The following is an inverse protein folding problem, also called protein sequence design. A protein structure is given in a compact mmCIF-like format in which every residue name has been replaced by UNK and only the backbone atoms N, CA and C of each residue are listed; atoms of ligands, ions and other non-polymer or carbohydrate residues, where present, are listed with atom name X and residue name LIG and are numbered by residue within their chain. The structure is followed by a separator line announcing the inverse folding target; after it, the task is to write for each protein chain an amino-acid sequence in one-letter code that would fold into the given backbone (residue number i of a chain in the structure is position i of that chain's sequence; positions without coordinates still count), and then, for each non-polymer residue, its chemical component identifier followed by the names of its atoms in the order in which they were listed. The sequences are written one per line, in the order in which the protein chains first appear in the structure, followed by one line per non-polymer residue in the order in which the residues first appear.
data_IF_022580188266
#
_entry.id   IF_022580188266
#
_cell.length_a   1.000
_cell.length_b   1.000
_cell.length_c   1.000
_cell.angle_alpha   90.00
_cell.angle_beta   90.00
_cell.angle_gamma   90.00
#
_symmetry.space_group_name_H-M   'P 1'
#
loop_
_entity.id
_entity.type
_entity.pdbx_description
1 polymer ?
#
# COMPACT_ATOMS: atom_id res chain seq x y z
N UNK A 1 11.84 20.83 2.91
CA UNK A 1 10.66 19.73 3.36
C UNK A 1 11.33 18.42 2.65
N UNK A 2 10.89 16.97 3.45
CA UNK A 2 11.94 16.07 3.05
C UNK A 2 10.53 15.18 2.48
N UNK A 3 10.95 14.58 1.54
CA UNK A 3 9.90 13.55 0.80
C UNK A 3 11.16 12.32 0.98
N UNK A 4 10.15 11.43 1.27
CA UNK A 4 10.58 9.97 1.74
C UNK A 4 9.71 8.60 1.38
N UNK A 5 9.90 7.48 0.46
CA UNK A 5 8.77 6.62 0.25
C UNK A 5 9.76 5.32 0.54
N UNK A 6 8.99 4.29 0.92
CA UNK A 6 9.70 2.49 1.13
C UNK A 6 9.54 2.47 -0.50
N UNK A 7 10.39 2.01 -1.10
CA UNK A 7 10.55 1.39 -2.23
C UNK A 7 11.00 0.16 -3.13
N UNK A 8 10.91 -0.99 -2.82
CA UNK A 8 12.09 -2.26 -3.15
C UNK A 8 12.07 -1.68 -4.78
N UNK A 9 13.63 -1.54 -5.25
CA UNK A 9 13.87 -1.32 -6.34
C UNK A 9 14.85 -2.36 -7.36
N UNK A 10 14.68 -2.78 -8.21
CA UNK A 10 15.96 -3.49 -9.19
C UNK A 10 17.33 -3.30 -8.53
N UNK A 11 18.19 -4.13 -8.97
CA UNK A 11 19.28 -3.59 -8.90
C UNK A 11 19.36 -2.30 -9.78
N UNK A 12 20.26 -1.34 -9.31
CA UNK A 12 20.73 -0.02 -10.35
C UNK A 12 19.35 0.98 -10.67
N UNK A 13 18.07 0.61 -10.46
CA UNK A 13 17.08 1.79 -10.51
C UNK A 13 17.60 2.36 -9.05
N UNK A 14 17.24 3.71 -9.71
CA UNK A 14 17.26 5.14 -8.68
C UNK A 14 15.40 5.23 -8.53
N UNK A 15 15.25 5.74 -7.28
CA UNK A 15 13.75 6.32 -7.18
C UNK A 15 13.98 7.95 -6.88
N UNK A 16 13.47 8.87 -8.22
CA UNK A 16 13.08 10.09 -8.22
C UNK A 16 11.48 11.01 -7.56
N UNK A 17 11.07 12.28 -6.97
CA UNK A 17 10.43 12.59 -7.39
C UNK A 17 10.32 13.74 -8.09
N UNK A 18 8.89 13.78 -8.20
CA UNK A 18 8.81 15.02 -9.64
C UNK A 18 7.42 15.98 -9.33
N UNK A 19 6.82 16.97 -9.51
CA UNK A 19 5.79 17.61 -9.16
C UNK A 19 5.42 18.93 -9.70
N UNK A 20 4.31 19.57 -9.34
CA UNK A 20 3.71 20.80 -10.22
C UNK A 20 4.54 22.06 -9.63
N UNK A 21 5.77 21.95 -9.13
CA UNK A 21 6.93 23.10 -8.88
C UNK A 21 8.01 23.32 -9.40
N UNK A 22 8.43 24.04 -10.36
CA UNK A 22 9.84 24.26 -10.87
C UNK A 22 10.99 23.04 -9.96
N UNK A 23 10.71 23.30 -8.56
CA UNK A 23 11.72 22.85 -7.77
C UNK A 23 11.50 21.29 -7.96
N UNK A 24 10.15 20.87 -8.12
CA UNK A 24 9.87 19.35 -8.68
C UNK A 24 10.44 19.17 -9.68
N UNK A 25 10.83 19.82 -11.08
CA UNK A 25 10.86 19.55 -12.17
C UNK A 25 9.44 19.85 -13.03
N UNK A 26 8.54 20.64 -12.52
CA UNK A 26 7.09 20.66 -13.08
C UNK A 26 7.07 19.67 -13.96
N UNK A 27 6.88 18.30 -13.33
CA UNK A 27 6.42 17.07 -13.97
C UNK A 27 7.34 16.42 -14.84
N UNK A 28 8.54 17.00 -15.17
CA UNK A 28 9.68 16.44 -16.08
C UNK A 28 10.49 15.23 -15.62
N UNK A 29 9.92 14.08 -16.42
CA UNK A 29 11.12 12.87 -15.42
C UNK A 29 12.71 13.73 -15.47
N UNK A 30 13.40 14.07 -16.54
CA UNK A 30 14.73 14.47 -16.53
C UNK A 30 14.74 15.61 -15.35
N UNK A 31 14.03 16.07 -14.99
CA UNK A 31 14.42 17.53 -14.14
C UNK A 31 13.41 17.20 -12.70
N UNK A 32 13.39 15.77 -12.41
CA UNK A 32 13.05 14.88 -11.03
C UNK A 32 13.97 15.49 -10.38
N UNK A 33 13.76 15.26 -9.11
CA UNK A 33 14.90 15.29 -7.39
C UNK A 33 14.89 13.83 -7.31
N UNK A 34 16.39 13.45 -7.51
CA UNK A 34 16.93 12.46 -7.16
C UNK A 34 16.73 11.73 -5.75
N UNK A 35 16.33 10.83 -5.08
CA UNK A 35 16.17 10.50 -3.75
C UNK A 35 17.45 9.45 -3.49
N UNK A 36 18.31 10.01 -2.48
CA UNK A 36 19.17 8.69 -2.20
C UNK A 36 18.99 7.48 -0.81
N UNK A 37 19.49 6.60 -0.68
CA UNK A 37 18.93 5.59 0.11
C UNK A 37 20.79 4.87 0.24
N UNK A 38 20.91 3.95 1.65
CA UNK A 38 22.28 3.27 2.36
C UNK A 38 21.63 2.00 2.36
N UNK A 39 22.40 1.18 2.03
CA UNK A 39 22.18 -0.02 2.34
C UNK A 39 21.44 -0.56 4.52
N UNK A 40 21.41 0.46 5.18
CA UNK A 40 21.45 0.65 6.31
C UNK A 40 19.98 1.34 6.30
N UNK A 41 19.55 1.88 5.24
CA UNK A 41 18.16 2.25 5.00
C UNK A 41 17.36 2.00 4.69
N UNK A 42 17.73 1.02 3.31
CA UNK A 42 17.06 0.34 2.21
C UNK A 42 16.03 -0.54 2.96
N UNK A 43 14.75 -0.49 2.42
CA UNK A 43 14.49 -0.08 1.21
C UNK A 43 13.46 1.47 1.43
N UNK A 44 14.06 2.45 2.18
CA UNK A 44 13.89 3.61 2.22
C UNK A 44 14.19 5.01 1.62
N UNK A 45 13.68 5.53 0.76
CA UNK A 45 14.72 6.79 -0.16
C UNK A 45 14.09 8.19 0.65
N UNK A 46 15.47 9.15 0.47
CA UNK A 46 15.02 10.57 0.60
C UNK A 46 15.49 11.26 -0.17
N UNK A 47 15.01 12.93 -0.01
CA UNK A 47 15.80 13.84 -0.39
C UNK A 47 15.15 15.08 0.26
N UNK A 48 15.78 16.29 0.31
CA UNK A 48 15.75 17.81 0.91
C UNK A 48 15.39 18.20 0.20
N UNK A 49 14.14 19.05 0.12
CA UNK A 49 13.75 20.01 -1.37
C UNK A 49 13.57 20.93 -0.98
N UNK A 50 14.16 22.39 -1.67
CA UNK A 50 14.18 23.75 -0.65
C UNK A 50 13.17 23.91 -1.83
N UNK A 51 11.35 24.46 -1.08
CA UNK A 51 10.44 24.90 -2.00
C UNK A 51 10.12 26.11 -1.17
N UNK A 52 9.14 26.82 -2.31
CA UNK A 52 8.81 27.92 -1.73
C UNK A 52 7.59 27.90 -0.26
N UNK A 53 7.56 28.84 0.14
CA UNK A 53 6.88 28.56 1.23
C UNK A 53 5.10 29.17 1.25
N UNK A 54 4.61 28.22 1.57
CA UNK A 54 3.17 28.00 1.54
C UNK A 54 2.43 27.68 0.58
N UNK A 55 1.05 27.10 0.15
CA UNK A 55 0.51 26.72 -0.95
C UNK A 55 0.32 25.10 -0.93
N UNK A 56 -0.29 24.85 -2.00
CA UNK A 56 -0.23 23.05 -1.85
C UNK A 56 0.29 22.90 -3.38
N UNK A 57 1.26 21.46 -2.93
CA UNK A 57 1.77 20.76 -4.14
C UNK A 57 1.19 19.68 -4.70
N UNK A 58 1.29 19.32 -6.11
CA UNK A 58 1.20 17.76 -6.28
C UNK A 58 2.20 17.65 -6.49
N UNK A 59 3.15 15.85 -6.27
CA UNK A 59 4.01 14.99 -6.70
C UNK A 59 3.47 13.64 -6.91
N UNK A 60 4.47 13.14 -7.65
CA UNK A 60 4.96 11.55 -7.65
C UNK A 60 6.28 11.16 -7.56
N UNK A 61 6.07 9.67 -7.09
CA UNK A 61 7.41 8.81 -7.36
C UNK A 61 7.72 8.66 -8.85
N UNK A 62 9.20 8.25 -9.38
CA UNK A 62 9.39 7.41 -10.41
C UNK A 62 10.54 6.59 -10.24
N UNK A 63 10.41 5.26 -10.59
CA UNK A 63 11.93 4.65 -10.53
C UNK A 63 12.46 5.05 -12.34
N UNK A 64 13.71 5.28 -12.31
CA UNK A 64 14.87 5.34 -13.48
C UNK A 64 15.34 3.68 -13.89
N UNK A 65 15.53 3.19 -14.52
CA UNK A 65 16.09 2.10 -14.67
C UNK A 65 18.02 2.46 -15.42
N UNK A 66 18.71 1.94 -14.84
CA UNK A 66 20.42 2.38 -15.80
C UNK A 66 20.31 2.63 -17.23
N UNK A 67 19.40 1.95 -17.95
CA UNK A 67 18.81 2.30 -19.32
C UNK A 67 18.24 3.38 -19.18
N UNK A 68 17.53 4.25 -18.56
CA UNK A 68 17.01 5.34 -18.31
C UNK A 68 15.53 5.25 -18.25
N UNK A 69 15.05 3.77 -18.94
CA UNK A 69 13.35 3.84 -18.82
C UNK A 69 12.89 4.27 -17.44
N UNK A 70 11.78 5.05 -17.58
CA UNK A 70 11.02 5.69 -16.56
C UNK A 70 9.62 4.87 -15.97
N UNK A 71 9.55 4.59 -14.72
CA UNK A 71 8.37 4.00 -14.04
C UNK A 71 7.69 4.65 -12.95
N UNK A 72 6.19 5.44 -13.50
CA UNK A 72 6.05 6.27 -12.13
C UNK A 72 5.09 5.27 -11.50
N UNK A 73 4.85 5.88 -10.05
CA UNK A 73 3.85 5.02 -9.22
C UNK A 73 2.34 5.35 -10.15
N UNK A 74 1.42 3.97 -9.37
CA UNK A 74 0.10 3.75 -9.96
C UNK A 74 -0.96 4.44 -9.36
N UNK A 75 -0.21 4.86 -8.24
CA UNK A 75 -1.71 5.88 -7.61
C UNK A 75 -1.88 6.88 -8.56
N UNK A 76 -2.86 7.56 -7.72
CA UNK A 76 -3.30 9.12 -8.06
C UNK A 76 -1.71 9.97 -7.68
N UNK A 77 -2.03 11.35 -8.06
CA UNK A 77 -0.97 12.30 -7.85
C UNK A 77 -1.32 12.73 -6.37
N UNK A 78 0.12 12.72 -5.62
CA UNK A 78 0.07 12.85 -4.03
C UNK A 78 -0.58 14.41 -3.93
N UNK A 79 -0.49 14.85 -2.92
CA UNK A 79 -0.86 16.11 -2.46
C UNK A 79 -0.40 16.60 -1.25
N UNK A 80 0.27 17.55 -0.83
CA UNK A 80 0.78 17.93 0.28
C UNK A 80 0.94 19.50 0.17
N UNK A 81 0.34 20.20 1.68
CA UNK A 81 0.47 21.29 2.14
C UNK A 81 1.91 22.53 2.74
N UNK A 82 2.54 22.94 1.98
CA UNK A 82 3.57 23.35 2.88
C UNK A 82 3.72 24.44 3.73
N UNK A 83 4.47 24.09 4.72
CA UNK A 83 4.11 25.13 6.27
C UNK A 83 5.12 26.11 6.10
N UNK A 84 4.57 27.16 6.00
CA UNK A 84 5.46 28.94 6.06
C UNK A 84 6.92 28.81 7.36
N UNK A 85 6.17 27.64 8.17
CA UNK A 85 7.34 28.09 9.61
C UNK A 85 8.14 26.99 9.54
N UNK A 86 7.76 25.36 9.27
CA UNK A 86 8.48 24.60 9.74
C UNK A 86 8.92 23.28 8.61
N UNK A 87 9.73 22.39 9.19
CA UNK A 87 10.35 21.40 7.95
C UNK A 87 9.19 20.43 8.38
N UNK A 88 8.61 19.48 7.40
CA UNK A 88 7.69 18.48 6.87
C UNK A 88 8.33 17.81 6.36
N UNK A 89 8.22 16.60 6.90
CA UNK A 89 8.37 15.11 6.16
C UNK A 89 7.46 14.54 5.94
N UNK A 90 7.40 13.94 4.47
CA UNK A 90 6.51 13.01 3.81
C UNK A 90 6.97 11.42 3.93
N UNK A 91 6.32 10.86 4.95
CA UNK A 91 6.58 9.32 4.36
C UNK A 91 5.50 8.33 3.78
N UNK A 92 5.98 8.18 2.43
CA UNK A 92 5.04 8.04 1.58
C UNK A 92 5.56 5.70 1.63
N UNK A 93 4.62 5.14 0.61
CA UNK A 93 4.76 3.76 0.07
C UNK A 93 4.49 4.13 -1.10
N UNK A 94 5.61 3.10 -1.95
CA UNK A 94 5.37 2.94 -3.59
C UNK A 94 4.01 2.36 -3.63
N UNK A 95 3.67 3.04 -4.69
CA UNK A 95 2.15 2.44 -5.15
C UNK A 95 0.72 2.47 -4.21
N UNK A 96 0.90 3.01 -2.99
CA UNK A 96 -0.21 3.33 -1.59
C UNK A 96 0.07 4.39 -1.97
N UNK A 97 -1.44 4.93 -1.59
CA UNK A 97 -1.83 6.22 -1.96
C UNK A 97 -1.93 6.92 -0.41
N UNK A 98 -1.52 8.04 -0.06
CA UNK A 98 -1.70 8.61 1.31
C UNK A 98 -3.00 9.05 1.21
N UNK A 99 -3.66 9.06 2.24
CA UNK A 99 -5.37 9.90 2.33
C UNK A 99 -5.69 9.21 4.00
N UNK A 100 -6.92 9.35 4.11
CA UNK A 100 -8.18 8.66 4.63
C UNK A 100 -8.19 7.43 4.89
N UNK A 101 -8.01 6.43 5.38
CA UNK A 101 -8.41 5.14 4.99
C UNK A 101 -9.39 4.25 4.49
N UNK A 102 -10.08 3.99 4.22
CA UNK A 102 -11.05 3.24 3.56
C UNK A 102 -11.56 1.88 4.52
N UNK A 103 -12.48 1.73 5.56
CA UNK A 103 -12.82 0.71 6.08
C UNK A 103 -13.35 -0.57 4.97
N UNK A 104 -12.56 -1.14 4.72
CA UNK A 104 -12.58 -2.44 3.54
C UNK A 104 -13.14 -3.76 4.83
N UNK A 105 -14.69 -4.41 3.96
CA UNK A 105 -15.19 -5.35 5.00
C UNK A 105 -14.94 -6.94 4.00
N UNK A 106 -14.52 -7.72 4.54
CA UNK A 106 -14.17 -8.85 3.68
C UNK A 106 -15.11 -10.07 3.85
N UNK A 107 -15.85 -10.24 3.03
CA UNK A 107 -17.15 -11.10 3.37
C UNK A 107 -16.77 -12.67 2.41
N UNK A 108 -16.39 -13.81 3.17
CA UNK A 108 -16.02 -15.59 2.34
C UNK A 108 -16.71 -16.12 3.18
N UNK A 109 -17.58 -16.86 2.24
CA UNK A 109 -18.31 -18.07 2.17
C UNK A 109 -16.79 -19.34 2.12
N UNK A 110 -16.85 -20.01 3.42
CA UNK A 110 -15.64 -20.43 3.48
C UNK A 110 -16.38 -22.06 4.56
N UNK A 111 -16.82 -23.39 4.09
CA UNK A 111 -16.33 -23.98 4.89
C UNK A 111 -15.20 -24.87 5.90
N UNK A 112 -15.38 -24.70 7.30
CA UNK A 112 -14.53 -25.54 7.97
C UNK A 112 -14.62 -26.90 8.79
N UNK A 113 -13.51 -27.00 9.13
CA UNK A 113 -13.25 -28.36 10.11
C UNK A 113 -13.60 -27.84 11.53
N UNK A 114 -14.19 -28.77 12.45
CA UNK A 114 -14.12 -28.39 14.05
C UNK A 114 -12.77 -27.89 14.66
N UNK A 115 -12.61 -26.27 15.01
CA UNK A 115 -11.36 -25.92 15.71
C UNK A 115 -10.48 -24.98 14.49
N UNK A 116 -11.41 -24.92 13.40
CA UNK A 116 -10.49 -24.50 12.34
C UNK A 116 -10.96 -22.78 12.05
N UNK A 117 -10.63 -21.65 11.97
CA UNK A 117 -10.68 -20.73 11.83
C UNK A 117 -10.39 -20.02 10.79
N UNK A 118 -11.26 -18.88 10.31
CA UNK A 118 -10.54 -17.86 8.94
C UNK A 118 -9.61 -16.52 9.13
N UNK A 119 -9.10 -16.82 7.96
CA UNK A 119 -7.94 -15.27 8.13
C UNK A 119 -8.22 -15.09 6.32
N UNK A 120 -7.73 -13.63 6.78
CA UNK A 120 -7.21 -12.59 4.99
C UNK A 120 -5.98 -12.16 5.40
N UNK A 121 -4.97 -12.16 4.53
CA UNK A 121 -3.63 -11.63 4.56
C UNK A 121 -3.61 -11.29 2.89
N UNK A 122 -2.41 -9.93 2.92
CA UNK A 122 -2.46 -9.90 1.95
C UNK A 122 -0.72 -9.08 1.63
N UNK A 123 -0.22 -8.40 0.30
CA UNK A 123 0.53 -7.41 0.36
C UNK A 123 0.87 -6.02 0.91
N UNK A 124 -0.53 -5.38 1.55
CA UNK A 124 -0.48 -4.32 2.58
C UNK A 124 -0.16 -4.80 3.87
N UNK A 125 1.01 -3.87 4.54
CA UNK A 125 1.23 -3.66 5.87
C UNK A 125 -0.39 -4.22 6.44
N UNK A 126 -1.55 -3.22 5.87
CA UNK A 126 -2.53 -3.57 6.89
C UNK A 126 -3.34 -4.87 6.76
N UNK A 127 -2.97 -5.33 5.74
CA UNK A 127 -3.80 -7.36 5.69
C UNK A 127 -2.32 -8.13 6.30
N UNK A 128 -1.17 -7.65 6.99
CA UNK A 128 -0.37 -8.10 7.19
C UNK A 128 0.93 -8.57 6.27
N UNK A 129 1.24 -8.08 5.10
CA UNK A 129 2.21 -7.85 4.71
C UNK A 129 2.66 -9.68 3.94
N UNK A 130 1.31 -10.69 3.68
CA UNK A 130 1.37 -11.85 3.40
C UNK A 130 1.95 -13.10 5.33
N UNK A 131 2.09 -12.06 5.86
CA UNK A 131 2.41 -13.31 6.79
C UNK A 131 1.47 -13.45 8.04
N UNK A 132 0.98 -15.07 8.09
CA UNK A 132 0.02 -15.39 8.18
C UNK A 132 -0.49 -15.12 9.93
N UNK A 133 0.98 -15.08 10.66
CA UNK A 133 0.79 -14.70 12.02
C UNK A 133 -0.38 -13.18 11.99
N UNK A 134 -0.25 -12.48 11.05
CA UNK A 134 -0.28 -11.00 11.44
C UNK A 134 -1.26 -10.64 10.43
N UNK A 135 -2.24 -12.09 10.01
CA UNK A 135 -3.35 -11.88 8.70
C UNK A 135 -4.87 -11.36 10.35
N UNK A 136 -5.69 -11.00 8.99
CA UNK A 136 -6.93 -9.99 9.67
C UNK A 136 -7.49 -11.80 10.35
N UNK A 137 -7.82 -11.85 11.33
CA UNK A 137 -8.81 -13.19 11.21
C UNK A 137 -10.28 -12.20 11.12
N UNK A 138 -11.36 -13.18 10.73
CA UNK A 138 -12.79 -13.26 10.33
C UNK A 138 -13.74 -14.02 11.40
N UNK A 139 -14.39 -13.28 11.59
CA UNK A 139 -15.32 -14.23 12.47
C UNK A 139 -17.09 -14.18 11.69
N UNK A 140 -17.49 -15.62 12.31
CA UNK A 140 -18.97 -16.23 11.88
C UNK A 140 -19.99 -16.44 13.08
N UNK A 141 -20.73 -16.91 12.60
CA UNK A 141 -21.70 -17.14 13.90
C UNK A 141 -22.79 -18.69 13.74
N UNK A 142 -22.99 -19.35 14.34
CA UNK A 142 -24.58 -20.48 13.56
C UNK A 142 -25.44 -20.14 13.13
N UNK A 143 -25.78 -18.89 13.00
CA UNK A 143 -26.87 -18.67 12.36
C UNK A 143 -26.60 -17.44 10.98
N UNK A 144 -24.96 -17.27 10.25
CA UNK A 144 -24.90 -17.43 8.94
C UNK A 144 -23.62 -17.55 8.77
N UNK A 145 -22.89 -18.62 9.24
CA UNK A 145 -22.16 -19.98 9.17
C UNK A 145 -23.05 -20.78 7.71
N UNK A 146 -21.97 -20.43 6.42
CA UNK A 146 -20.57 -20.70 6.32
C UNK A 146 -20.14 -19.22 5.44
N UNK A 147 -20.77 -17.85 5.89
CA UNK A 147 -20.38 -17.05 5.97
C UNK A 147 -19.39 -16.02 7.02
N UNK A 148 -18.34 -15.63 6.24
CA UNK A 148 -17.18 -15.24 7.32
C UNK A 148 -17.13 -13.58 7.01
N UNK A 149 -16.77 -12.67 8.07
CA UNK A 149 -16.87 -11.48 8.03
C UNK A 149 -15.56 -10.97 8.74
N UNK A 150 -14.74 -10.12 8.21
CA UNK A 150 -13.77 -9.39 9.14
C UNK A 150 -13.57 -7.85 8.37
N UNK A 151 -12.86 -7.13 9.48
CA UNK A 151 -12.22 -5.61 8.62
C UNK A 151 -10.83 -5.03 8.86
N UNK A 152 -10.64 -4.76 7.59
CA UNK A 152 -8.82 -3.77 7.55
C UNK A 152 -9.18 -2.20 7.08
N UNK A 153 -8.66 -1.51 7.46
CA UNK A 153 -8.53 -0.18 7.52
C UNK A 153 -7.55 -0.06 6.06
N UNK A 154 -8.11 -0.08 4.89
CA UNK A 154 -7.05 0.10 3.67
C UNK A 154 -7.13 1.21 3.10
N UNK A 155 -5.55 1.75 2.62
CA UNK A 155 -5.35 3.00 2.00
C UNK A 155 -6.32 3.32 0.98
N UNK A 156 -6.61 4.43 0.31
CA UNK A 156 -7.27 4.42 -0.68
C UNK A 156 -6.87 4.50 -1.94
N UNK A 157 -7.53 4.60 -3.22
CA UNK A 157 -7.33 4.61 -4.51
C UNK A 157 -5.69 3.09 -4.83
N UNK A 158 -5.97 2.55 -3.64
CA UNK A 158 -4.46 1.38 -3.78
C UNK A 158 -5.14 0.11 -4.30
N UNK A 159 -4.29 -0.36 -5.35
CA UNK A 159 -4.26 -1.75 -5.97
C UNK A 159 -4.19 -2.59 -4.54
N UNK A 160 -4.51 -3.20 -4.14
CA UNK A 160 -4.13 -4.93 -3.24
C UNK A 160 -4.39 -5.72 -3.26
N UNK A 161 -3.64 -7.37 -3.28
CA UNK A 161 -3.84 -8.29 -3.74
C UNK A 161 -3.45 -8.89 -2.24
N UNK A 162 -4.61 -10.08 -1.95
CA UNK A 162 -4.74 -10.53 -1.13
C UNK A 162 -5.31 -12.24 -1.15
N UNK A 163 -5.30 -12.93 -0.08
CA UNK A 163 -5.95 -14.41 0.03
C UNK A 163 -6.46 -14.47 1.65
N UNK A 164 -7.24 -16.21 0.99
CA UNK A 164 -8.23 -15.96 2.69
C UNK A 164 -6.93 -17.51 2.96
N UNK A 165 -6.78 -17.68 4.37
CA UNK A 165 -6.51 -18.85 4.24
C UNK A 165 -7.07 -19.58 5.89
N UNK A 166 -7.24 -20.45 6.27
CA UNK A 166 -7.63 -21.42 7.84
C UNK A 166 -6.64 -21.65 8.18
N UNK A 167 -6.78 -21.50 9.84
CA UNK A 167 -5.73 -22.07 11.29
C UNK A 167 -6.50 -22.99 11.79
N UNK A 168 -5.78 -23.89 11.87
CA UNK A 168 -6.33 -24.88 12.99
C UNK A 168 -5.57 -24.91 14.55
N UNK A 169 -6.33 -25.68 15.31
CA UNK A 169 -5.60 -25.22 16.66
C UNK A 169 -4.06 -25.43 16.95
N UNK A 170 -3.63 -26.73 16.14
CA UNK A 170 -2.47 -26.69 16.56
C UNK A 170 -1.48 -25.94 15.68
N UNK A 171 -2.00 -24.79 15.01
CA UNK A 171 -0.94 -23.79 13.87
C UNK A 171 -0.87 -24.27 12.68
N UNK A 172 -1.38 -25.26 12.39
CA UNK A 172 -1.04 -25.17 10.59
C UNK A 172 -2.46 -24.42 9.54
N UNK A 173 -1.39 -24.05 8.75
CA UNK A 173 -1.77 -23.07 7.71
C UNK A 173 -2.18 -23.57 6.52
N UNK A 174 -4.01 -23.40 6.07
CA UNK A 174 -3.98 -23.66 4.69
C UNK A 174 -4.61 -22.71 3.99
N UNK A 175 -3.79 -22.49 2.71
CA UNK A 175 -3.97 -20.99 1.96
C UNK A 175 -5.21 -21.56 1.06
N UNK A 176 -6.35 -20.72 0.46
CA UNK A 176 -7.36 -20.51 -0.72
C UNK A 176 -6.53 -21.34 -2.23
N UNK A 177 -6.84 -22.01 -2.96
CA UNK A 177 -5.68 -22.20 -4.18
C UNK A 177 -6.13 -20.91 -5.32
N UNK A 178 -5.59 -21.42 -6.19
CA UNK A 178 -5.65 -20.65 -7.42
C UNK A 178 -4.43 -19.07 -6.83
N UNK A 179 -4.11 -18.07 -7.87
CA UNK A 179 -3.34 -16.80 -8.45
C UNK A 179 -3.96 -16.03 -6.61
N UNK A 180 -3.67 -14.80 -6.37
CA UNK A 180 -3.71 -13.87 -5.70
C UNK A 180 -5.14 -13.68 -5.72
N UNK A 181 -5.87 -13.09 -5.08
CA UNK A 181 -7.25 -11.99 -5.59
C UNK A 181 -6.75 -10.81 -5.31
N UNK A 182 -7.05 -10.03 -6.34
CA UNK A 182 -7.20 -8.49 -6.63
C UNK A 182 -8.48 -7.45 -6.60
N UNK A 183 -7.96 -6.46 -5.89
CA UNK A 183 -8.78 -5.77 -5.37
C UNK A 183 -7.95 -3.92 -5.62
N UNK A 184 -9.28 -3.23 -6.13
CA UNK A 184 -8.72 -1.46 -5.82
C UNK A 184 -9.90 -0.61 -4.98
N UNK A 185 -9.12 -0.15 -4.05
CA UNK A 185 -10.09 0.43 -3.04
C UNK A 185 -10.60 1.61 -3.46
N UNK A 186 -11.37 2.41 -2.97
CA UNK A 186 -11.88 3.63 -3.14
C UNK A 186 -11.51 4.59 -2.70
N UNK A 187 -11.19 5.87 -3.48
CA UNK A 187 -11.23 6.91 -3.02
C UNK A 187 -11.47 7.57 -1.63
N UNK A 188 -12.74 6.98 -0.94
CA UNK A 188 -13.25 7.14 0.07
C UNK A 188 -14.60 6.26 0.47
N UNK A 189 -15.11 6.04 2.16
CA UNK A 189 -16.20 5.66 2.25
C UNK A 189 -16.03 3.85 2.51
N UNK A 190 -16.69 3.32 2.50
CA UNK A 190 -16.78 1.91 2.68
C UNK A 190 -16.11 0.44 1.11
N UNK A 191 -15.90 -0.03 1.17
CA UNK A 191 -15.37 -1.30 0.49
C UNK A 191 -15.78 -2.55 0.88
N UNK A 192 -16.27 -3.25 0.16
CA UNK A 192 -17.15 -4.70 0.46
C UNK A 192 -16.90 -5.82 -0.36
N UNK A 193 -15.88 -6.77 -0.53
CA UNK A 193 -15.51 -7.80 -1.08
C UNK A 193 -16.31 -9.07 -0.50
N UNK A 194 -16.86 -9.86 -1.93
CA UNK A 194 -17.53 -10.83 -1.14
C UNK A 194 -17.42 -12.03 -2.08
N UNK A 195 -16.76 -13.30 -1.29
CA UNK A 195 -15.98 -13.50 -2.32
C UNK A 195 -16.40 -15.82 -1.38
N UNK A 196 -16.12 -16.37 -2.49
CA UNK A 196 -16.17 -18.05 -2.10
C UNK A 196 -14.73 -18.34 -1.58
N UNK A 197 -14.57 -19.82 -1.10
CA UNK A 197 -13.11 -20.46 -1.14
C UNK A 197 -12.88 -20.80 -2.45
N UNK A 198 -11.68 -20.88 -2.96
CA UNK A 198 -11.03 -21.69 -3.90
C UNK A 198 -10.35 -22.61 -3.57
#
# INVERSE_FOLDING_TARGET
MTFEVAADTAYGETVLVSGSTAELGAWDPERAVPLSTSPGSYPRWSAEVALPPGGQIQYKYLRRSPSGAIVWESVPDRSAYLSPTGAITLDDRWNVAGGQPVVTVFNAAVDTRWGQEVYVTGDLAELGGWDPAKAVRLTTGAFVYPEWTGFASLPPNTAVRYKYLTKSADGVVTWEDGPDRTATTPPTGTFTVRDAWR
#
